data_IF_136498068349
#
_entry.id   IF_136498068349
#
_cell.length_a   1.000
_cell.length_b   1.000
_cell.length_c   1.000
_cell.angle_alpha   90.00
_cell.angle_beta   90.00
_cell.angle_gamma   90.00
#
_symmetry.space_group_name_H-M   'P 1'
#
loop_
_entity.id
_entity.type
_entity.pdbx_description
1 polymer ?
#
# COMPACT_ATOMS: atom_id res chain seq x y z
N UNK A 1 20.98 -25.41 -5.79
CA UNK A 1 21.03 -24.08 -5.10
C UNK A 1 19.76 -23.78 -5.39
N UNK A 2 18.56 -23.90 -4.36
CA UNK A 2 17.39 -23.37 -4.71
C UNK A 2 17.41 -21.67 -4.13
N UNK A 3 16.99 -20.88 -5.76
CA UNK A 3 17.18 -19.66 -5.45
C UNK A 3 16.07 -19.26 -4.63
N UNK A 4 16.07 -18.41 -3.72
CA UNK A 4 15.26 -18.09 -2.80
C UNK A 4 14.88 -16.40 -3.32
N UNK A 5 13.10 -16.77 -4.04
CA UNK A 5 12.29 -16.00 -4.56
C UNK A 5 12.95 -14.73 -3.17
N UNK A 6 12.69 -13.34 -3.33
CA UNK A 6 12.63 -12.78 -2.01
C UNK A 6 11.53 -12.49 -1.37
N UNK A 7 11.34 -12.59 -0.36
CA UNK A 7 9.81 -11.95 0.42
C UNK A 7 9.03 -11.44 -0.53
N UNK A 8 8.10 -11.84 -0.71
CA UNK A 8 7.11 -10.54 -2.01
C UNK A 8 6.20 -10.05 -0.73
N UNK A 9 6.00 -10.55 0.69
CA UNK A 9 5.45 -10.13 1.41
C UNK A 9 5.77 -9.19 2.26
N UNK A 10 5.68 -7.62 2.80
CA UNK A 10 6.01 -7.03 3.20
C UNK A 10 5.24 -7.37 5.25
N UNK A 11 5.87 -7.38 6.34
CA UNK A 11 5.58 -7.71 7.60
C UNK A 11 6.01 -6.13 8.16
N UNK A 12 4.19 -5.19 8.28
CA UNK A 12 4.41 -3.77 8.64
C UNK A 12 4.29 -3.70 10.24
N UNK A 13 3.99 -4.53 10.78
CA UNK A 13 4.06 -4.47 12.43
C UNK A 13 3.07 -5.20 13.16
N UNK A 14 3.09 -4.44 14.42
CA UNK A 14 1.89 -5.24 15.36
C UNK A 14 0.46 -4.38 14.92
N UNK A 15 -0.73 -5.13 15.20
CA UNK A 15 -2.07 -4.32 14.37
C UNK A 15 -2.27 -3.46 15.87
N UNK A 16 -2.30 -3.31 16.83
CA UNK A 16 -2.45 -2.76 18.12
C UNK A 16 -1.94 -0.88 17.54
N UNK A 17 -0.71 -1.14 17.36
CA UNK A 17 0.35 -0.19 17.55
C UNK A 17 0.40 0.58 16.32
N UNK A 18 0.14 -0.20 14.77
CA UNK A 18 0.13 0.35 13.84
C UNK A 18 -1.77 1.40 13.27
N UNK A 19 -2.53 0.61 14.03
CA UNK A 19 -3.69 1.07 14.03
C UNK A 19 -3.98 2.59 14.54
N UNK A 20 -3.32 2.69 16.35
CA UNK A 20 -3.08 3.43 17.11
C UNK A 20 -2.07 4.94 16.46
N UNK A 21 -1.32 4.82 15.56
CA UNK A 21 -0.58 5.60 15.20
C UNK A 21 -1.36 6.16 13.67
N UNK A 22 -1.82 5.35 12.84
CA UNK A 22 -3.10 5.74 11.91
C UNK A 22 -4.46 6.51 12.79
N UNK A 23 -4.61 6.53 13.98
CA UNK A 23 -6.06 7.10 14.39
C UNK A 23 -5.42 8.38 14.75
N UNK A 24 -4.27 8.35 15.19
CA UNK A 24 -3.45 9.72 15.78
C UNK A 24 -2.93 10.44 14.73
N UNK A 25 -2.25 9.94 14.08
CA UNK A 25 -1.17 10.70 12.84
C UNK A 25 -1.33 10.38 11.74
N UNK A 26 -2.46 9.43 10.82
CA UNK A 26 -2.97 9.42 9.97
C UNK A 26 -2.10 8.14 9.07
N UNK A 27 -2.41 8.04 7.78
CA UNK A 27 -1.96 6.88 7.09
C UNK A 27 -0.50 7.11 6.92
N UNK A 28 0.13 5.86 6.98
CA UNK A 28 1.48 5.59 7.05
C UNK A 28 2.03 5.57 5.15
N UNK A 29 3.28 5.97 4.97
CA UNK A 29 3.51 5.60 3.64
C UNK A 29 4.95 5.22 4.04
N UNK A 30 4.89 3.72 3.23
CA UNK A 30 6.40 2.96 2.64
C UNK A 30 6.61 3.16 1.43
N UNK A 31 7.91 3.98 1.80
CA UNK A 31 8.72 4.06 0.38
C UNK A 31 9.97 3.46 0.37
N UNK A 32 10.42 3.13 -1.48
CA UNK A 32 11.21 2.13 -1.76
C UNK A 32 11.35 1.05 -1.20
N UNK A 33 10.52 0.30 -1.06
CA UNK A 33 10.17 -1.12 -0.88
C UNK A 33 10.35 -2.25 -1.34
N UNK A 34 10.74 -3.14 -1.07
CA UNK A 34 11.38 -4.48 -2.47
C UNK A 34 12.20 -3.69 -3.28
N UNK A 35 13.84 -3.43 -3.13
CA UNK A 35 14.33 -2.91 -4.33
C UNK A 35 14.12 -2.00 -5.02
N UNK A 36 13.13 -0.64 -3.95
CA UNK A 36 13.21 0.72 -4.44
C UNK A 36 11.81 0.53 -5.50
N UNK A 37 10.96 0.06 -5.35
CA UNK A 37 9.76 -0.20 -6.45
C UNK A 37 8.62 -0.01 -5.90
N UNK A 38 8.17 -0.48 -4.58
CA UNK A 38 6.72 -0.28 -4.42
C UNK A 38 6.97 0.88 -3.29
N UNK A 39 5.99 2.14 -3.34
CA UNK A 39 5.45 2.91 -2.75
C UNK A 39 4.35 2.65 -2.18
N UNK A 40 3.90 2.74 -1.26
CA UNK A 40 2.48 2.39 -0.92
C UNK A 40 2.20 3.09 0.74
N UNK A 41 0.48 3.63 0.45
CA UNK A 41 0.33 3.69 1.58
C UNK A 41 -0.67 2.61 2.60
N UNK A 42 -0.22 2.50 4.06
CA UNK A 42 -1.43 1.73 4.78
C UNK A 42 -2.30 2.20 5.58
N UNK A 43 -2.98 2.08 5.34
CA UNK A 43 -4.51 3.03 5.97
C UNK A 43 -5.67 1.94 6.88
N UNK A 44 -6.06 2.07 8.05
CA UNK A 44 -6.85 1.59 9.05
C UNK A 44 -7.80 2.79 8.95
N UNK A 45 -8.98 2.20 8.29
CA UNK A 45 -10.50 2.91 8.95
C UNK A 45 -11.76 1.85 9.82
N UNK A 46 -11.95 2.45 10.91
CA UNK A 46 -13.06 1.72 11.60
C UNK A 46 -12.17 1.30 12.92
N UNK A 47 -13.22 1.18 14.24
CA UNK A 47 -12.82 0.91 15.48
C UNK A 47 -12.11 -0.39 15.87
N UNK A 48 -12.61 -0.96 15.29
CA UNK A 48 -12.04 -2.62 15.12
C UNK A 48 -10.17 -2.99 14.16
N UNK A 49 -9.50 -3.12 15.33
CA UNK A 49 -8.14 -3.09 14.90
C UNK A 49 -8.17 -4.53 13.74
N UNK A 50 -8.59 -5.09 13.71
CA UNK A 50 -8.13 -6.43 13.01
C UNK A 50 -9.24 -6.74 11.80
N UNK A 51 -9.67 -5.88 10.97
CA UNK A 51 -10.96 -5.29 9.97
C UNK A 51 -10.39 -3.89 9.52
N UNK A 52 -10.56 -3.44 8.26
CA UNK A 52 -10.42 -1.98 7.66
C UNK A 52 -9.20 -1.34 7.54
N UNK A 53 -8.24 -2.32 6.71
CA UNK A 53 -6.83 -2.11 6.49
C UNK A 53 -7.30 -2.03 4.83
N UNK A 54 -6.43 -1.11 4.49
CA UNK A 54 -6.36 -0.96 3.29
C UNK A 54 -4.74 -0.38 2.68
N UNK A 55 -3.80 -1.51 1.80
CA UNK A 55 -2.57 -1.01 1.23
C UNK A 55 -2.85 -0.75 -0.29
N UNK A 56 -2.39 0.87 -0.64
CA UNK A 56 -2.51 0.79 -2.32
C UNK A 56 -1.24 1.63 -2.61
N UNK A 57 -1.24 1.83 -4.03
CA UNK A 57 -0.29 2.60 -4.44
C UNK A 57 0.02 4.23 -3.64
N UNK A 58 1.56 5.11 -3.44
CA UNK A 58 1.47 5.97 -3.14
C UNK A 58 1.50 7.14 -3.68
N UNK A 59 1.68 6.25 -5.46
CA UNK A 59 1.30 7.66 -6.25
C UNK A 59 0.32 6.97 -7.66
N UNK A 60 -0.39 7.93 -8.08
CA UNK A 60 -1.54 7.46 -9.00
C UNK A 60 -1.19 6.91 -10.15
N UNK A 61 -1.59 5.63 -10.68
CA UNK A 61 -1.84 5.25 -12.18
C UNK A 61 -0.88 6.57 -13.41
N UNK A 62 0.46 5.93 -14.12
CA UNK A 62 -0.04 6.90 -15.05
C UNK A 62 1.30 8.47 -14.47
N UNK A 63 1.14 8.47 -13.18
CA UNK A 63 2.27 10.10 -12.47
C UNK A 63 3.47 9.73 -12.65
N UNK A 64 4.55 10.94 -12.44
CA UNK A 64 5.68 10.51 -12.21
C UNK A 64 5.73 10.38 -10.07
N UNK A 65 7.27 9.64 -10.26
CA UNK A 65 7.18 9.55 -8.80
C UNK A 65 6.99 10.54 -7.69
N UNK A 66 7.10 12.07 -8.36
CA UNK A 66 7.30 13.31 -7.34
C UNK A 66 5.42 13.45 -7.01
N UNK A 67 4.23 13.19 -7.69
CA UNK A 67 3.46 13.28 -7.44
C UNK A 67 2.86 11.94 -6.73
N UNK A 68 2.94 12.42 -5.28
CA UNK A 68 2.84 11.58 -4.53
C UNK A 68 0.93 12.11 -3.93
N UNK A 69 0.82 10.97 -3.06
CA UNK A 69 -0.18 10.94 -2.66
C UNK A 69 -0.27 11.47 -1.00
N UNK A 70 -0.74 12.77 -0.95
CA UNK A 70 -1.04 13.39 0.20
C UNK A 70 -2.01 13.38 1.32
N UNK A 71 -2.16 12.89 2.53
CA UNK A 71 -3.36 12.94 3.13
C UNK A 71 -3.64 14.37 4.02
N UNK A 72 -5.14 14.43 3.53
CA UNK A 72 -6.03 15.67 3.94
C UNK A 72 -6.80 15.21 5.34
N UNK A 73 -6.21 15.40 6.56
CA UNK A 73 -6.73 14.84 7.65
C UNK A 73 -8.12 15.35 7.86
N UNK A 74 -8.50 16.83 7.66
CA UNK A 74 -9.39 17.79 7.97
C UNK A 74 -10.64 17.21 6.39
N UNK A 75 -10.49 16.68 5.68
CA UNK A 75 -11.16 16.42 4.77
C UNK A 75 -11.52 14.65 4.76
N UNK A 76 -10.45 13.93 5.62
CA UNK A 76 -10.58 12.66 5.14
C UNK A 76 -10.18 12.24 3.95
N UNK A 77 -9.25 12.87 3.29
CA UNK A 77 -9.16 12.13 1.62
C UNK A 77 -7.68 12.66 1.27
N UNK A 78 -7.34 11.55 0.06
CA UNK A 78 -6.08 12.19 -0.53
C UNK A 78 -6.16 13.15 -1.42
N UNK A 79 -5.14 13.92 -1.68
CA UNK A 79 -5.12 14.76 -2.41
C UNK A 79 -3.30 14.26 -3.30
N UNK A 80 -3.21 13.91 -4.41
CA UNK A 80 -2.25 14.01 -5.88
C UNK A 80 -1.48 15.34 -5.74
N UNK A 81 -0.57 15.34 -5.22
CA UNK A 81 0.58 16.90 -5.08
C UNK A 81 1.11 17.21 -6.18
N UNK A 82 0.79 17.15 -7.09
CA UNK A 82 1.14 17.99 -8.37
C UNK A 82 -0.12 18.51 -9.07
N UNK A 83 -1.43 17.94 -8.93
CA UNK A 83 -2.86 18.00 -9.99
C UNK A 83 -3.76 18.43 -8.52
N UNK A 84 -3.83 17.84 -7.42
CA UNK A 84 -4.71 18.48 -6.25
C UNK A 84 -6.32 17.37 -6.39
N UNK A 85 -5.88 16.11 -7.18
CA UNK A 85 -6.77 15.15 -7.88
C UNK A 85 -7.14 14.25 -6.13
N UNK A 86 -8.77 14.50 -5.88
CA UNK A 86 -8.68 13.39 -4.56
C UNK A 86 -9.14 12.05 -5.03
N UNK A 87 -8.38 11.43 -3.98
CA UNK A 87 -8.62 9.63 -4.10
C UNK A 87 -9.15 9.51 -2.30
N UNK A 88 -10.45 8.39 -2.61
CA UNK A 88 -10.92 8.32 -1.32
C UNK A 88 -10.12 7.59 0.13
N UNK A 89 -10.27 7.91 1.61
CA UNK A 89 -9.28 7.08 2.07
C UNK A 89 -9.19 5.63 2.06
N UNK A 90 -9.91 5.02 1.55
CA UNK A 90 -9.85 3.39 1.02
C UNK A 90 -8.78 3.06 -0.35
N UNK A 91 -8.03 4.30 -0.62
CA UNK A 91 -7.50 4.28 -2.16
C UNK A 91 -8.13 3.73 -3.20
N UNK A 92 -9.39 3.60 -3.27
CA UNK A 92 -10.20 3.22 -3.90
C UNK A 92 -10.12 3.97 -5.85
N UNK A 93 -9.76 3.11 -6.64
CA UNK A 93 -9.29 3.76 -8.22
C UNK A 93 -7.55 3.75 -8.19
N UNK A 94 -7.14 2.97 -6.95
CA UNK A 94 -5.38 2.72 -6.75
C UNK A 94 -5.64 1.18 -7.20
N UNK A 95 -4.35 1.10 -7.43
CA UNK A 95 -3.82 -0.32 -7.31
C UNK A 95 -3.52 -0.47 -5.64
N UNK A 96 -4.66 -2.07 -5.28
CA UNK A 96 -4.34 -1.79 -4.16
C UNK A 96 -3.66 -3.49 -3.86
N UNK A 97 -3.29 -3.58 -2.47
CA UNK A 97 -2.41 -4.59 -2.19
C UNK A 97 -3.63 -5.39 -1.13
N UNK A 98 -3.76 -7.09 -1.29
CA UNK A 98 -4.33 -7.68 0.24
C UNK A 98 -3.59 -7.58 1.20
N UNK A 99 -4.02 -7.31 2.40
CA UNK A 99 -3.51 -6.65 3.75
C UNK A 99 -3.84 -8.46 4.29
N UNK A 100 -2.77 -8.73 5.31
CA UNK A 100 -3.65 -10.13 5.56
C UNK A 100 -3.07 -9.66 7.24
N UNK A 101 -4.21 -10.12 8.35
CA UNK A 101 -3.64 -10.30 10.23
C UNK A 101 -3.75 -11.41 10.41
N UNK A 102 -2.32 -11.73 10.74
CA UNK A 102 -1.91 -13.13 11.36
C UNK A 102 -1.27 -12.78 12.74
N UNK A 103 -1.90 -13.43 13.85
CA UNK A 103 -1.40 -13.75 15.07
C UNK A 103 -0.94 -12.07 15.58
N UNK A 104 -2.21 -11.23 15.42
CA UNK A 104 -1.80 -9.85 15.85
C UNK A 104 -0.65 -9.06 14.66
N UNK A 105 -0.15 -9.45 13.95
CA UNK A 105 0.92 -8.71 12.61
C UNK A 105 0.09 -8.70 11.60
N UNK A 106 0.67 -7.12 10.89
CA UNK A 106 0.22 -7.27 9.37
C UNK A 106 0.90 -7.54 8.41
N UNK A 107 0.84 -8.00 7.80
CA UNK A 107 1.37 -8.45 6.15
C UNK A 107 0.81 -8.12 4.49
N UNK A 108 1.54 -7.54 4.09
CA UNK A 108 1.10 -7.22 2.48
C UNK A 108 1.34 -8.11 1.47
N UNK A 109 0.92 -8.54 0.86
CA UNK A 109 1.01 -9.68 -0.21
C UNK A 109 1.14 -8.55 -1.81
N UNK A 110 2.30 -8.39 -2.25
CA UNK A 110 2.75 -7.90 -3.72
C UNK A 110 2.62 -8.92 -4.88
N UNK A 111 2.51 -9.80 -4.56
CA UNK A 111 2.53 -10.80 -5.91
C UNK A 111 1.17 -10.56 -6.62
N UNK A 112 0.01 -9.78 -6.39
CA UNK A 112 -0.96 -9.34 -6.90
C UNK A 112 -0.75 -8.08 -8.23
N UNK A 113 0.55 -7.95 -8.27
CA UNK A 113 0.86 -6.96 -8.93
C UNK A 113 1.75 -7.81 -9.92
N UNK A 114 2.64 -9.03 -9.50
CA UNK A 114 3.34 -9.07 -10.57
C UNK A 114 3.07 -9.87 -11.57
N UNK A 115 1.27 -10.41 -11.73
CA UNK A 115 1.22 -10.96 -12.34
C UNK A 115 0.91 -10.37 -14.07
N UNK A 116 1.04 -9.44 -14.20
CA UNK A 116 1.11 -8.90 -15.68
C UNK A 116 2.71 -8.55 -16.04
N UNK A 117 3.80 -9.06 -15.46
CA UNK A 117 4.87 -9.02 -15.69
C UNK A 117 5.59 -10.11 -16.82
N UNK A 118 4.84 -11.46 -16.88
CA UNK A 118 5.45 -12.82 -17.79
C UNK A 118 4.42 -13.27 -18.63
N UNK A 119 3.89 -12.35 -19.91
CA UNK A 119 3.77 -12.77 -20.76
C UNK A 119 4.40 -12.20 -22.23
N UNK A 120 6.15 -12.73 -22.21
CA UNK A 120 6.61 -12.29 -23.23
C UNK A 120 8.01 -13.42 -23.16
N UNK A 121 7.36 -14.80 -23.16
CA UNK A 121 8.78 -15.70 -23.62
C UNK A 121 8.07 -17.18 -24.20
N UNK A 122 7.40 -16.94 -25.51
CA UNK A 122 7.12 -18.69 -25.63
C UNK A 122 6.58 -18.16 -27.34
N UNK A 123 6.95 -18.49 -28.40
CA UNK A 123 8.00 -19.26 -28.89
C UNK A 123 7.84 -18.66 -30.85
N UNK A 124 9.00 -18.70 -31.56
CA UNK A 124 9.49 -19.17 -32.73
C UNK A 124 10.68 -19.24 -33.21
#
# INVERSE_FOLDING_TARGET
>A
VEIALGDDTFEAGRVDIIAEEIRENGPIKYADLIGGRQNIILQHLGDDDQVGWYAFDLIRPGQPNECQLDWIGAAQEFRDSCDGTSVPPTGFGQPDYPVEIEEGRISIDFRAQDTDGDESLSDE
#
